data_IF_581570259662
#
_entry.id   IF_581570259662
#
_cell.length_a   1.000
_cell.length_b   1.000
_cell.length_c   1.000
_cell.angle_alpha   90.00
_cell.angle_beta   90.00
_cell.angle_gamma   90.00
#
_symmetry.space_group_name_H-M   'P 1'
#
loop_
_entity.id
_entity.type
_entity.pdbx_description
1 polymer ?
#
# COMPACT_ATOMS: atom_id res chain seq x y z
N UNK A 1 57.24 -23.04 21.97
CA UNK A 1 56.50 -21.99 21.03
C UNK A 1 55.44 -22.30 21.55
N UNK A 2 54.40 -21.26 22.44
CA UNK A 2 53.42 -20.84 23.13
C UNK A 2 52.89 -19.43 22.98
N UNK A 3 51.99 -19.00 22.51
CA UNK A 3 51.66 -17.75 22.76
C UNK A 3 50.24 -18.03 22.58
N UNK A 4 49.59 -17.88 23.43
CA UNK A 4 48.10 -18.29 23.66
C UNK A 4 47.39 -16.52 24.29
N UNK A 5 46.68 -16.00 23.32
CA UNK A 5 45.99 -14.98 24.15
C UNK A 5 45.34 -14.03 22.39
N UNK A 6 43.98 -13.79 22.63
CA UNK A 6 43.00 -13.31 23.93
C UNK A 6 41.52 -13.47 23.03
N UNK A 7 40.47 -14.27 24.00
CA UNK A 7 39.43 -13.74 23.95
C UNK A 7 38.73 -12.59 24.21
N UNK A 8 37.82 -11.65 23.52
CA UNK A 8 37.16 -10.89 23.10
C UNK A 8 35.58 -11.17 22.86
N UNK A 9 34.36 -11.48 23.22
CA UNK A 9 34.11 -10.60 24.49
C UNK A 9 32.92 -9.90 24.12
N UNK A 10 32.25 -9.61 22.97
CA UNK A 10 30.91 -8.75 23.12
C UNK A 10 29.94 -9.56 23.47
N UNK A 11 29.39 -9.04 24.74
CA UNK A 11 28.33 -9.66 24.86
C UNK A 11 26.99 -9.45 23.96
N UNK A 12 25.91 -10.62 23.59
CA UNK A 12 24.88 -10.61 22.89
C UNK A 12 23.70 -9.45 24.68
N UNK A 13 23.67 -8.54 23.61
CA UNK A 13 22.34 -7.40 24.50
C UNK A 13 21.42 -8.29 24.64
N UNK A 14 20.65 -9.32 25.16
CA UNK A 14 19.57 -9.97 25.68
C UNK A 14 18.61 -9.46 27.07
N UNK A 15 17.82 -7.93 26.69
CA UNK A 15 17.34 -7.50 27.91
C UNK A 15 16.65 -5.94 27.75
N UNK A 16 15.33 -6.44 27.05
CA UNK A 16 14.69 -5.51 26.57
C UNK A 16 12.91 -5.89 25.81
N UNK A 17 12.33 -7.02 26.71
CA UNK A 17 11.40 -7.71 26.13
C UNK A 17 9.89 -6.74 26.98
N UNK A 18 9.08 -6.30 26.20
CA UNK A 18 7.86 -7.03 26.79
C UNK A 18 6.99 -5.59 27.82
N UNK A 19 7.42 -4.30 27.35
CA UNK A 19 6.21 -3.04 27.56
C UNK A 19 5.39 -2.54 26.41
N UNK A 20 6.27 -2.11 25.07
CA UNK A 20 5.76 -1.50 24.55
C UNK A 20 5.96 -1.98 23.09
N UNK A 21 5.89 -2.94 23.12
CA UNK A 21 5.66 -3.75 21.77
C UNK A 21 4.18 -3.77 21.21
N UNK A 22 3.27 -3.89 21.94
CA UNK A 22 2.20 -3.50 21.77
C UNK A 22 1.84 -2.20 21.13
N UNK A 23 2.46 -1.04 21.70
CA UNK A 23 1.56 0.03 21.26
C UNK A 23 2.17 0.36 19.78
N UNK A 24 3.11 -0.37 19.06
CA UNK A 24 3.79 -0.14 17.84
C UNK A 24 2.79 -0.77 16.84
N UNK A 25 2.24 -1.66 17.33
CA UNK A 25 0.66 -2.23 16.26
C UNK A 25 -0.43 -1.43 16.51
N UNK A 26 -0.55 -0.82 14.74
CA UNK A 26 -1.76 -0.32 14.74
C UNK A 26 -3.32 -0.83 13.78
N UNK A 27 -3.97 -0.34 14.13
CA UNK A 27 -5.36 -1.12 13.63
C UNK A 27 -5.27 -0.45 11.79
N UNK A 28 -5.94 -1.53 11.35
CA UNK A 28 -5.74 -1.21 9.61
C UNK A 28 -6.28 0.41 9.21
N UNK A 29 -7.52 0.83 10.48
CA UNK A 29 -7.61 2.12 9.32
C UNK A 29 -6.19 3.21 9.97
N UNK A 30 -5.70 2.99 11.18
CA UNK A 30 -4.91 4.00 11.11
C UNK A 30 -3.37 4.26 10.51
N UNK A 31 -3.39 2.77 10.26
CA UNK A 31 -2.55 2.06 8.94
C UNK A 31 -2.84 2.77 7.59
N UNK A 32 -3.88 3.00 7.07
CA UNK A 32 -4.52 3.54 6.02
C UNK A 32 -4.18 5.02 5.92
N UNK A 33 -4.27 5.34 7.17
CA UNK A 33 -4.06 6.99 7.19
C UNK A 33 -2.72 7.42 7.49
N UNK A 34 -1.55 6.72 7.78
CA UNK A 34 -0.23 6.42 7.57
C UNK A 34 0.19 6.47 6.54
N UNK A 35 -0.48 5.61 5.22
CA UNK A 35 0.34 5.37 4.61
C UNK A 35 0.36 6.53 3.11
N UNK A 36 0.86 6.62 2.42
CA UNK A 36 1.08 7.34 1.47
C UNK A 36 0.01 7.22 0.28
N UNK A 37 -0.27 8.29 -0.39
CA UNK A 37 -1.86 8.24 -0.71
C UNK A 37 -3.12 7.78 -0.23
N UNK A 38 -3.64 7.83 0.79
CA UNK A 38 -4.31 7.42 1.91
C UNK A 38 -5.02 6.18 1.36
N UNK A 39 -4.95 4.98 1.45
CA UNK A 39 -5.63 3.80 0.93
C UNK A 39 -6.78 3.43 1.49
N UNK A 40 -7.58 3.23 0.99
CA UNK A 40 -8.71 2.69 2.22
C UNK A 40 -8.29 1.57 3.02
N UNK A 41 -9.02 1.28 4.39
CA UNK A 41 -8.42 0.43 4.94
C UNK A 41 -8.79 -1.25 4.18
N UNK A 42 -10.11 -1.38 3.48
CA UNK A 42 -9.97 -2.48 2.56
C UNK A 42 -8.95 -2.81 1.81
N UNK A 43 -8.32 -1.95 0.81
CA UNK A 43 -6.92 -1.74 0.25
C UNK A 43 -6.18 -2.62 1.26
N UNK A 44 -5.87 -2.02 2.58
CA UNK A 44 -4.73 -2.61 3.07
C UNK A 44 -5.20 -3.91 3.75
N UNK A 45 -6.22 -4.26 4.17
CA UNK A 45 -6.45 -5.63 4.37
C UNK A 45 -6.69 -6.71 3.12
N UNK A 46 -6.79 -5.85 1.81
CA UNK A 46 -6.10 -6.77 0.89
C UNK A 46 -4.82 -6.84 0.76
N UNK A 47 -3.92 -6.22 1.07
CA UNK A 47 -2.21 -6.26 0.97
C UNK A 47 -1.85 -7.16 2.00
N UNK A 48 -2.67 -6.93 3.31
CA UNK A 48 -2.11 -8.27 3.83
C UNK A 48 -2.57 -9.98 4.35
N UNK A 49 -4.07 -9.70 3.17
CA UNK A 49 -4.50 -11.23 3.17
C UNK A 49 -3.82 -11.98 1.83
N UNK A 50 -4.12 -10.64 0.57
CA UNK A 50 -3.86 -11.38 -0.53
C UNK A 50 -2.57 -10.96 -0.61
N UNK A 51 -2.25 -9.83 -0.80
CA UNK A 51 -1.06 -9.20 -1.62
C UNK A 51 -1.47 -8.19 -2.83
N UNK A 52 -0.06 -7.36 -2.90
CA UNK A 52 -0.57 -6.66 -4.31
C UNK A 52 0.30 -6.99 -5.13
N UNK A 53 0.02 -7.84 -6.41
CA UNK A 53 0.48 -8.54 -7.78
C UNK A 53 1.55 -7.05 -8.24
N UNK A 54 2.69 -7.17 -8.53
CA UNK A 54 3.95 -6.18 -8.60
C UNK A 54 3.28 -6.21 -10.62
N UNK A 55 3.83 -5.22 -10.97
CA UNK A 55 4.23 -5.29 -12.42
C UNK A 55 4.87 -6.11 -12.94
N UNK A 56 6.13 -6.63 -12.28
CA UNK A 56 6.87 -7.92 -12.05
C UNK A 56 5.77 -9.34 -12.26
N UNK A 57 5.26 -9.34 -11.98
CA UNK A 57 4.42 -10.45 -11.82
C UNK A 57 4.87 -11.22 -9.92
N UNK A 58 5.47 -10.39 -9.68
CA UNK A 58 5.78 -11.24 -7.76
C UNK A 58 4.49 -10.41 -7.12
N UNK A 59 4.16 -11.51 -6.11
CA UNK A 59 3.28 -10.91 -5.25
C UNK A 59 3.47 -10.20 -4.10
N UNK A 60 3.91 -9.24 -3.72
CA UNK A 60 4.17 -8.42 -2.23
C UNK A 60 2.69 -8.90 -1.16
N UNK A 61 3.24 -8.98 0.11
CA UNK A 61 2.33 -9.40 0.69
C UNK A 61 2.73 -8.85 2.15
N UNK A 62 1.99 -7.64 2.93
CA UNK A 62 2.10 -6.56 3.75
C UNK A 62 1.75 -7.65 5.31
N UNK A 63 3.08 -7.14 5.85
CA UNK A 63 2.97 -8.01 7.70
C UNK A 63 1.68 -7.60 8.24
N UNK A 64 1.60 -8.96 8.98
CA UNK A 64 0.51 -8.29 9.83
C UNK A 64 0.33 -9.57 10.98
N UNK A 65 -0.32 -9.16 11.93
CA UNK A 65 -1.01 -9.70 13.49
C UNK A 65 -1.84 -9.97 13.72
N UNK A 66 -2.70 -10.94 14.17
CA UNK A 66 -4.45 -10.93 14.46
C UNK A 66 -3.88 -11.20 15.92
N UNK A 67 -4.89 -10.82 16.76
CA UNK A 67 -5.51 -10.75 18.53
C UNK A 67 -6.71 -10.26 18.33
N UNK A 68 -7.72 -10.84 19.00
CA UNK A 68 -9.02 -10.69 19.27
C UNK A 68 -9.91 -10.49 18.05
N UNK A 69 -10.02 -11.25 17.07
CA UNK A 69 -10.09 -10.79 16.18
C UNK A 69 -9.98 -9.78 14.95
N UNK A 70 -9.27 -9.32 15.41
CA UNK A 70 -8.56 -8.30 14.55
C UNK A 70 -7.46 -8.21 13.90
N UNK A 71 -7.35 -7.61 12.91
CA UNK A 71 -5.69 -7.72 12.17
C UNK A 71 -5.13 -5.98 12.52
N UNK A 72 -3.41 -6.54 13.10
CA UNK A 72 -3.12 -5.21 13.11
C UNK A 72 -2.00 -5.93 12.42
N UNK A 73 -1.39 -3.59 12.46
CA UNK A 73 0.02 -3.94 11.38
C UNK A 73 0.86 -3.25 12.17
N UNK A 74 2.23 -2.39 11.32
CA UNK A 74 3.50 -1.55 11.94
C UNK A 74 3.50 -0.63 10.84
N UNK A 75 3.75 0.85 11.17
CA UNK A 75 4.68 1.49 10.27
C UNK A 75 5.39 1.19 9.72
N UNK A 76 6.70 0.57 9.99
CA UNK A 76 7.48 -0.15 9.74
C UNK A 76 7.43 -1.20 8.49
N UNK A 77 6.52 -1.83 9.20
CA UNK A 77 6.04 -2.88 8.05
C UNK A 77 5.03 -2.12 6.83
N UNK A 78 4.71 -1.61 6.89
CA UNK A 78 4.21 -0.57 5.88
C UNK A 78 4.92 0.26 4.74
N UNK A 79 6.11 0.65 5.33
CA UNK A 79 7.34 1.18 4.95
C UNK A 79 8.07 -0.32 3.76
N UNK A 80 8.41 -0.73 4.29
CA UNK A 80 9.36 -2.27 4.19
C UNK A 80 8.24 -2.91 3.34
N UNK A 81 6.68 -2.49 3.23
CA UNK A 81 5.76 -3.27 2.12
C UNK A 81 5.96 -2.04 0.59
N UNK A 82 6.02 -0.88 1.13
CA UNK A 82 6.43 -0.21 -0.01
C UNK A 82 7.50 0.07 -0.91
N UNK A 83 8.44 -0.26 -0.03
CA UNK A 83 10.40 -0.25 -1.18
C UNK A 83 9.59 -1.36 -1.56
N UNK A 84 9.22 -3.20 -1.24
CA UNK A 84 9.25 -4.24 -1.65
C UNK A 84 8.63 -4.06 -2.89
N UNK A 85 7.21 -3.23 -2.69
CA UNK A 85 6.54 -2.91 -3.90
C UNK A 85 7.24 -2.35 -5.11
N UNK A 86 8.12 -1.22 -4.65
CA UNK A 86 8.54 -0.47 -5.64
C UNK A 86 9.98 -1.14 -6.30
N UNK A 87 10.75 -2.00 -5.59
CA UNK A 87 11.69 -2.25 -5.98
C UNK A 87 11.35 -3.52 -7.21
N UNK A 88 10.26 -4.07 -6.64
CA UNK A 88 9.22 -5.10 -7.97
C UNK A 88 8.87 -4.48 -9.20
N UNK A 89 8.48 -3.58 -8.84
CA UNK A 89 8.08 -2.33 -9.75
C UNK A 89 9.17 -2.07 -11.03
N UNK A 90 10.08 -1.06 -10.44
CA UNK A 90 11.24 -0.90 -10.35
C UNK A 90 12.04 -1.98 -11.65
N UNK A 91 12.26 -3.52 -10.98
CA UNK A 91 13.00 -4.36 -11.78
C UNK A 91 11.86 -4.92 -13.10
N UNK A 92 10.56 -4.66 -13.21
CA UNK A 92 9.90 -5.10 -14.33
C UNK A 92 10.07 -3.69 -15.53
N UNK A 93 10.35 -3.05 -15.03
CA UNK A 93 10.47 -1.27 -16.17
C UNK A 93 11.92 -1.85 -16.26
N UNK A 94 13.25 -2.13 -15.71
CA UNK A 94 14.46 -2.28 -16.24
C UNK A 94 14.54 -3.43 -17.25
N UNK A 95 14.01 -4.32 -17.06
CA UNK A 95 13.65 -5.61 -17.72
C UNK A 95 12.87 -5.15 -18.94
N UNK A 96 12.36 -4.19 -19.20
CA UNK A 96 11.38 -3.67 -20.01
C UNK A 96 11.94 -3.02 -21.09
N UNK A 97 13.18 -2.02 -20.56
CA UNK A 97 13.98 -0.43 -21.07
C UNK A 97 14.77 -1.14 -22.07
N UNK A 98 14.87 -2.50 -22.19
CA UNK A 98 16.09 -3.28 -23.36
C UNK A 98 15.32 -3.68 -24.72
N UNK A 99 13.68 -3.78 -24.17
CA UNK A 99 12.87 -4.23 -25.76
C UNK A 99 12.24 -3.05 -26.22
N UNK A 100 12.96 -2.69 -27.60
CA UNK A 100 11.88 -1.66 -28.29
C UNK A 100 10.95 -2.67 -28.21
N UNK A 101 9.56 -1.29 -27.98
CA UNK A 101 8.56 -1.66 -28.24
C UNK A 101 8.46 -2.09 -29.72
N UNK A 102 7.50 -3.17 -30.34
CA UNK A 102 7.24 -3.04 -31.89
C UNK A 102 7.01 -2.17 -32.70
N UNK A 103 7.42 -1.73 -33.85
CA UNK A 103 6.76 -0.52 -34.75
C UNK A 103 5.22 -0.59 -34.63
N UNK A 104 4.77 0.49 -34.51
CA UNK A 104 3.52 0.38 -34.38
C UNK A 104 2.95 0.03 -36.19
N UNK A 105 1.87 -0.67 -36.39
CA UNK A 105 1.73 -1.46 -37.44
C UNK A 105 0.62 -0.33 -38.15
N UNK A 106 0.85 -0.01 -39.59
CA UNK A 106 -0.01 1.61 -40.36
C UNK A 106 -0.99 0.78 -40.39
N UNK A 107 -1.50 -0.55 -40.69
CA UNK A 107 -3.13 -0.67 -40.35
C UNK A 107 -3.83 -0.20 -39.14
N UNK A 108 -3.46 0.32 -38.24
CA UNK A 108 -3.91 0.51 -37.10
C UNK A 108 -4.31 2.07 -37.31
N UNK A 109 -4.27 2.76 -38.51
CA UNK A 109 -4.36 4.13 -38.77
C UNK A 109 -3.71 5.16 -37.80
N UNK A 110 -3.95 6.54 -37.75
CA UNK A 110 -3.53 7.41 -36.49
C UNK A 110 -4.02 7.03 -34.95
N UNK A 111 -3.30 7.26 -34.06
CA UNK A 111 -4.00 7.76 -32.54
C UNK A 111 -4.99 8.17 -32.78
N UNK A 112 -6.21 7.87 -32.49
CA UNK A 112 -7.60 8.61 -31.97
C UNK A 112 -7.53 9.52 -30.89
N UNK A 113 -6.97 10.97 -31.45
CA UNK A 113 -7.03 11.79 -30.45
C UNK A 113 -8.20 11.38 -29.03
N UNK A 114 -7.53 11.21 -28.17
CA UNK A 114 -8.70 10.66 -26.65
C UNK A 114 -9.49 11.95 -26.82
N UNK A 115 -11.12 11.51 -27.51
CA UNK A 115 -12.00 12.11 -27.35
C UNK A 115 -12.45 12.49 -26.00
N UNK A 116 -12.14 13.98 -25.78
CA UNK A 116 -12.79 14.42 -24.35
C UNK A 116 -13.96 13.32 -24.06
N UNK A 117 -13.97 12.96 -23.11
CA UNK A 117 -14.31 11.89 -22.23
C UNK A 117 -15.91 12.92 -21.95
N UNK A 118 -16.72 13.08 -22.45
CA UNK A 118 -17.84 13.71 -22.08
C UNK A 118 -18.25 13.48 -20.37
N UNK A 119 -18.06 14.76 -19.88
CA UNK A 119 -17.24 14.45 -18.01
C UNK A 119 -19.00 13.88 -17.23
N UNK A 120 -18.74 13.15 -16.79
CA UNK A 120 -20.08 12.24 -16.32
C UNK A 120 -20.36 13.19 -15.45
N UNK A 121 -21.57 14.15 -15.50
CA UNK A 121 -21.89 15.05 -14.19
C UNK A 121 -21.20 14.31 -12.69
N UNK A 122 -20.51 14.86 -11.77
CA UNK A 122 -19.90 14.61 -10.94
C UNK A 122 -21.13 14.75 -9.43
N UNK A 123 -21.70 13.97 -9.06
CA UNK A 123 -22.15 13.92 -8.28
C UNK A 123 -21.56 14.65 -7.07
N UNK A 124 -21.52 15.67 -6.20
CA UNK A 124 -20.97 16.31 -5.62
C UNK A 124 -21.46 15.70 -4.62
N UNK A 125 -20.76 15.97 -2.75
CA UNK A 125 -21.38 15.84 -1.43
C UNK A 125 -22.28 17.09 -1.40
N UNK A 126 -22.11 18.10 -1.91
CA UNK A 126 -23.34 19.30 -1.62
C UNK A 126 -24.55 18.85 -1.88
N UNK A 127 -24.39 18.42 -3.57
CA UNK A 127 -25.63 17.87 -4.26
C UNK A 127 -26.29 16.87 -3.63
N UNK A 128 -25.88 15.83 -2.71
CA UNK A 128 -26.50 15.14 -1.78
C UNK A 128 -26.91 15.09 -0.69
N UNK A 129 -26.15 16.28 -0.11
CA UNK A 129 -26.73 17.20 1.09
C UNK A 129 -28.18 17.99 1.03
N UNK A 130 -27.72 18.80 -0.07
CA UNK A 130 -28.94 19.39 -0.46
C UNK A 130 -30.54 18.60 -0.59
N UNK A 131 -30.29 17.20 -1.45
CA UNK A 131 -31.51 16.71 -1.61
C UNK A 131 -32.22 16.08 0.01
N UNK A 132 -31.37 15.81 0.86
CA UNK A 132 -31.32 15.12 2.12
C UNK A 132 -32.10 16.30 3.06
N UNK A 133 -31.46 18.06 2.90
CA UNK A 133 -32.04 18.42 3.91
C UNK A 133 -33.10 19.43 3.14
N UNK A 134 -34.02 19.07 1.88
CA UNK A 134 -35.36 19.06 1.16
C UNK A 134 -36.25 18.00 1.89
N UNK A 135 -35.68 17.01 1.94
CA UNK A 135 -36.02 15.50 2.68
C UNK A 135 -36.63 16.23 3.83
N UNK A 136 -35.86 16.58 4.74
CA UNK A 136 -35.92 16.60 5.78
C UNK A 136 -37.05 17.74 6.21
N UNK A 137 -36.63 18.71 6.12
CA UNK A 137 -37.61 20.30 5.25
C UNK A 137 -39.30 20.01 4.92
N UNK A 138 -39.04 18.86 3.85
CA UNK A 138 -40.46 17.92 3.78
C UNK A 138 -41.38 17.46 4.81
N UNK A 139 -40.08 16.38 5.89
CA UNK A 139 -41.03 15.82 6.86
C UNK A 139 -40.61 16.60 8.20
N UNK A 140 -40.45 17.72 8.10
CA UNK A 140 -41.01 18.66 9.29
C UNK A 140 -40.17 18.38 10.64
N UNK A 141 -38.64 18.16 10.69
CA UNK A 141 -37.68 17.51 11.80
C UNK A 141 -36.74 18.40 11.34
#
# INVERSE_FOLDING_TARGET
MIMRTATEGTSSNTGGHTTNDIDRYITLAKAAQAAPGRPSANAVWRWCRRGVLARSGERVRLRHIRQGGRVFTRIDWLEEFGTALAAADTAHFDARAGTPLPPRDPAYGPPSGRGSRRAKPVVTKANRNAEIERELDEEGL
#
